data_IF_414835985305
#
_entry.id   IF_414835985305
#
_cell.length_a   1.000
_cell.length_b   1.000
_cell.length_c   1.000
_cell.angle_alpha   90.00
_cell.angle_beta   90.00
_cell.angle_gamma   90.00
#
_symmetry.space_group_name_H-M   'P 1'
#
loop_
_entity.id
_entity.type
_entity.pdbx_description
1 polymer ?
#
# COMPACT_ATOMS: atom_id res chain seq x y z
N UNK A 1 15.56 -5.06 7.81
CA UNK A 1 14.60 -6.26 6.82
C UNK A 1 13.23 -5.37 7.11
N UNK A 2 12.88 -4.00 6.65
CA UNK A 2 11.46 -3.92 7.17
C UNK A 2 10.69 -4.00 6.41
N UNK A 3 9.30 -4.96 6.88
CA UNK A 3 8.03 -5.07 6.10
C UNK A 3 6.73 -3.89 6.84
N UNK A 4 6.22 -2.83 6.08
CA UNK A 4 5.22 -2.27 6.11
C UNK A 4 3.95 -3.00 5.78
N UNK A 5 2.75 -3.30 6.39
CA UNK A 5 1.62 -3.45 5.66
C UNK A 5 0.72 -2.25 5.96
N UNK A 6 -0.03 -1.42 4.53
CA UNK A 6 -0.56 -0.68 4.29
C UNK A 6 -2.17 -1.33 4.82
N UNK A 7 -2.89 -0.75 5.36
CA UNK A 7 -4.68 -1.27 5.98
C UNK A 7 -5.67 -0.54 5.46
N UNK A 8 -6.33 -0.52 5.06
CA UNK A 8 -7.49 0.73 4.65
C UNK A 8 -8.63 -0.33 4.32
N UNK A 9 -9.75 0.23 4.49
CA UNK A 9 -11.37 -0.05 4.78
C UNK A 9 -11.76 -0.35 3.33
N UNK A 10 -12.05 0.63 2.24
CA UNK A 10 -12.54 0.17 0.95
C UNK A 10 -11.46 0.66 0.46
N UNK A 11 -10.62 0.32 -0.82
CA UNK A 11 -10.26 0.73 -2.03
C UNK A 11 -10.90 0.99 -2.97
N UNK A 12 -11.07 2.11 -3.51
CA UNK A 12 -11.50 2.54 -4.96
C UNK A 12 -10.67 2.38 -5.85
N UNK A 13 -10.44 3.43 -6.62
CA UNK A 13 -9.01 3.14 -7.57
C UNK A 13 -7.63 3.30 -6.95
N UNK A 14 -7.46 2.44 -5.82
CA UNK A 14 -6.12 2.34 -5.64
C UNK A 14 -5.00 3.42 -5.96
N UNK A 15 -5.38 4.70 -6.14
CA UNK A 15 -4.40 5.69 -6.63
C UNK A 15 -3.71 6.11 -5.50
N UNK A 16 -4.04 6.38 -4.13
CA UNK A 16 -3.62 6.89 -3.07
C UNK A 16 -2.96 5.43 -2.39
N UNK A 17 -3.44 4.30 -2.05
CA UNK A 17 -2.22 3.63 -1.80
C UNK A 17 -1.29 3.49 -2.54
N UNK A 18 -1.30 3.55 -3.60
CA UNK A 18 -0.30 3.22 -4.67
C UNK A 18 0.85 4.56 -4.49
N UNK A 19 0.51 5.87 -4.76
CA UNK A 19 1.01 6.91 -4.52
C UNK A 19 1.60 6.69 -3.10
N UNK A 20 1.42 6.06 -2.02
CA UNK A 20 1.70 5.50 -0.12
C UNK A 20 3.02 4.66 -0.81
N UNK A 21 2.64 3.11 -1.50
CA UNK A 21 3.44 2.30 -1.69
C UNK A 21 4.70 2.99 -2.35
N UNK A 22 4.92 3.49 -3.55
CA UNK A 22 5.79 4.22 -4.49
C UNK A 22 6.30 4.97 -3.33
N UNK A 23 5.90 5.91 -2.65
CA UNK A 23 7.37 6.41 -1.55
C UNK A 23 8.06 5.55 -1.16
N UNK A 24 7.44 4.89 0.14
CA UNK A 24 7.73 3.81 0.63
C UNK A 24 9.05 3.30 0.43
N UNK A 25 8.57 2.30 -1.45
CA UNK A 25 9.49 1.98 -1.94
C UNK A 25 11.09 2.61 -2.56
N UNK A 26 10.84 3.72 -2.10
CA UNK A 26 12.41 4.84 -2.24
C UNK A 26 13.27 4.32 -1.29
N UNK A 27 12.74 3.59 -0.33
CA UNK A 27 13.63 3.09 1.52
C UNK A 27 14.76 2.16 0.56
N UNK A 28 15.80 2.09 0.73
CA UNK A 28 16.36 0.48 0.42
C UNK A 28 16.18 -0.71 1.26
N UNK A 29 15.71 -1.65 0.94
CA UNK A 29 15.54 -3.25 2.00
C UNK A 29 13.89 -2.90 2.60
N UNK A 30 13.03 -2.04 1.68
CA UNK A 30 12.08 -2.15 2.48
C UNK A 30 10.89 -3.50 1.54
N UNK A 31 9.79 -3.64 2.34
CA UNK A 31 8.40 -4.40 1.92
C UNK A 31 7.70 -3.75 1.95
N UNK A 32 6.71 -3.51 1.11
CA UNK A 32 5.42 -3.21 1.63
C UNK A 32 3.95 -4.38 0.77
N UNK A 33 3.10 -4.64 2.11
CA UNK A 33 2.03 -4.91 1.41
C UNK A 33 0.76 -4.47 1.69
N UNK A 34 -0.26 -4.70 0.99
CA UNK A 34 -1.24 -4.06 0.82
C UNK A 34 -2.57 -4.84 1.32
N UNK A 35 -3.13 -4.41 2.56
CA UNK A 35 -4.91 -5.15 2.68
C UNK A 35 -5.91 -4.08 2.94
N UNK A 36 -6.74 -4.99 2.11
CA UNK A 36 -8.15 -3.59 2.41
C UNK A 36 -9.13 -4.99 2.44
N UNK A 37 -10.12 -4.45 2.72
CA UNK A 37 -11.37 -4.91 3.49
C UNK A 37 -12.37 -5.56 1.74
N UNK A 38 -12.10 -4.37 1.29
CA UNK A 38 -13.02 -4.33 -0.17
C UNK A 38 -12.34 -3.06 -1.19
N UNK A 39 -12.96 -3.84 -3.01
CA UNK A 39 -11.86 -2.81 -3.76
C UNK A 39 -13.29 -2.79 -4.45
N UNK A 40 -13.08 -1.76 -4.95
CA UNK A 40 -14.72 -1.56 -6.29
C UNK A 40 -13.57 -0.77 -7.49
N UNK A 41 -14.58 -1.61 -8.56
CA UNK A 41 -13.59 -0.99 -9.89
C UNK A 41 -14.54 0.11 -10.43
#
# INVERSE_FOLDING_TARGET
NQHVLLVDDVVTTGSTLEACAFELLKIPGIKVSIATLASTS
#
